data_IF_809389603124
#
_entry.id   IF_809389603124
#
_cell.length_a   1.000
_cell.length_b   1.000
_cell.length_c   1.000
_cell.angle_alpha   90.00
_cell.angle_beta   90.00
_cell.angle_gamma   90.00
#
_symmetry.space_group_name_H-M   'P 1'
#
loop_
_entity.id
_entity.type
_entity.pdbx_description
1 polymer ?
#
# COMPACT_ATOMS: atom_id res chain seq x y z
N UNK A 1 4.34 2.61 -32.50
CA UNK A 1 4.86 1.03 -33.67
C UNK A 1 5.62 0.35 -32.42
N UNK A 2 5.63 0.55 -30.73
CA UNK A 2 6.49 0.39 -30.18
C UNK A 2 5.10 -0.66 -28.73
N UNK A 3 4.36 -0.30 -28.90
CA UNK A 3 2.58 -1.61 -28.21
C UNK A 3 3.30 -2.85 -28.72
N UNK A 4 3.32 -2.88 -30.25
CA UNK A 4 3.18 -4.63 -30.60
C UNK A 4 4.20 -5.73 -29.72
N UNK A 5 5.53 -4.84 -29.76
CA UNK A 5 6.74 -5.81 -29.26
C UNK A 5 6.30 -6.48 -27.56
N UNK A 6 5.54 -5.12 -26.66
CA UNK A 6 5.77 -5.27 -25.37
C UNK A 6 4.50 -6.73 -24.86
N UNK A 7 3.72 -6.83 -26.03
CA UNK A 7 2.37 -7.73 -25.80
C UNK A 7 3.16 -9.05 -25.89
N UNK A 8 4.63 -9.26 -26.63
CA UNK A 8 5.17 -10.83 -26.48
C UNK A 8 5.60 -11.00 -25.61
N UNK A 9 6.39 -10.30 -24.71
CA UNK A 9 6.83 -10.30 -23.24
C UNK A 9 5.68 -10.92 -22.48
N UNK A 10 4.48 -10.37 -22.38
CA UNK A 10 3.38 -11.15 -21.64
C UNK A 10 3.23 -12.49 -21.69
N UNK A 11 3.48 -13.22 -22.55
CA UNK A 11 3.08 -14.64 -22.85
C UNK A 11 4.11 -15.65 -22.33
N UNK A 12 5.17 -15.41 -21.60
CA UNK A 12 6.03 -16.50 -21.33
C UNK A 12 5.70 -17.01 -20.26
N UNK A 13 4.45 -17.06 -19.64
CA UNK A 13 4.19 -18.10 -18.59
C UNK A 13 2.38 -18.24 -18.86
N UNK A 14 2.32 -19.59 -19.14
CA UNK A 14 0.97 -20.80 -19.77
C UNK A 14 0.39 -20.29 -18.85
N UNK A 15 -0.75 -19.51 -19.03
CA UNK A 15 -2.19 -19.58 -18.99
C UNK A 15 -3.02 -20.58 -19.64
N UNK A 16 -3.07 -21.59 -18.84
CA UNK A 16 -3.96 -22.67 -18.76
C UNK A 16 -5.39 -22.23 -17.61
N UNK A 17 -5.40 -21.35 -17.13
CA UNK A 17 -6.56 -21.03 -15.94
C UNK A 17 -7.64 -20.09 -16.58
N UNK A 18 -9.06 -20.84 -16.72
CA UNK A 18 -10.22 -20.14 -16.46
C UNK A 18 -10.14 -18.66 -16.46
N UNK A 19 -10.22 -17.78 -17.60
CA UNK A 19 -10.28 -16.46 -17.09
C UNK A 19 -11.58 -16.18 -16.46
N UNK A 20 -11.59 -15.48 -15.14
CA UNK A 20 -12.91 -15.05 -14.00
C UNK A 20 -13.61 -14.66 -15.19
N UNK A 21 -14.95 -14.99 -14.97
CA UNK A 21 -15.74 -14.04 -15.82
C UNK A 21 -16.79 -12.97 -14.73
N UNK A 22 -16.68 -13.12 -13.24
CA UNK A 22 -17.46 -12.79 -12.70
C UNK A 22 -16.37 -12.06 -11.19
N UNK A 23 -16.54 -11.11 -10.17
CA UNK A 23 -15.41 -10.54 -9.49
C UNK A 23 -15.06 -11.88 -8.18
N UNK A 24 -16.23 -13.11 -8.16
CA UNK A 24 -16.10 -13.82 -6.67
C UNK A 24 -14.89 -14.94 -7.37
N UNK A 25 -14.72 -15.48 -8.58
CA UNK A 25 -14.21 -16.10 -9.33
C UNK A 25 -12.77 -15.59 -9.65
N UNK A 26 -12.63 -14.19 -9.35
CA UNK A 26 -11.29 -13.12 -9.72
C UNK A 26 -10.33 -13.49 -7.89
N UNK A 27 -11.79 -13.51 -7.08
CA UNK A 27 -11.16 -12.83 -5.44
C UNK A 27 -10.61 -14.48 -5.11
N UNK A 28 -11.42 -15.88 -5.96
CA UNK A 28 -10.83 -16.69 -5.23
C UNK A 28 -9.64 -17.08 -5.89
N UNK A 29 -9.36 -16.24 -7.31
CA UNK A 29 -8.14 -16.76 -8.07
C UNK A 29 -7.18 -15.75 -7.06
N UNK A 30 -7.25 -14.54 -6.71
CA UNK A 30 -6.01 -14.41 -5.92
C UNK A 30 -5.92 -14.04 -4.59
N UNK A 31 -6.65 -14.87 -4.09
CA UNK A 31 -6.30 -15.12 -2.83
C UNK A 31 -5.90 -16.87 -2.82
N UNK A 32 -5.75 -17.47 -3.71
CA UNK A 32 -5.13 -18.60 -4.04
C UNK A 32 -3.43 -18.39 -5.01
N UNK A 33 -3.47 -17.92 -5.28
CA UNK A 33 -2.42 -17.59 -6.86
C UNK A 33 -2.27 -16.09 -6.64
N UNK A 34 -1.08 -15.65 -6.36
CA UNK A 34 -0.34 -14.15 -6.65
C UNK A 34 -0.22 -14.06 -8.11
N UNK A 35 -1.52 -13.16 -8.16
CA UNK A 35 -1.52 -12.53 -9.46
C UNK A 35 -0.86 -11.14 -9.78
N UNK A 36 -0.08 -11.45 -11.20
CA UNK A 36 0.88 -10.13 -11.43
C UNK A 36 0.27 -9.07 -11.93
N UNK A 37 0.16 -7.58 -11.47
CA UNK A 37 -0.56 -6.49 -11.50
C UNK A 37 -1.42 -6.15 -12.85
N UNK A 38 -0.47 -6.65 -13.99
CA UNK A 38 -1.57 -6.65 -15.29
C UNK A 38 -2.19 -8.30 -15.56
N UNK A 39 -1.50 -9.18 -14.97
CA UNK A 39 -3.02 -10.29 -15.00
C UNK A 39 -4.34 -9.90 -14.08
N UNK A 40 -4.14 -9.43 -13.07
CA UNK A 40 -5.15 -8.63 -11.78
C UNK A 40 -6.09 -7.63 -12.85
N UNK A 41 -5.04 -6.17 -13.34
CA UNK A 41 -5.39 -5.43 -14.13
C UNK A 41 -6.99 -6.09 -15.34
N UNK A 42 -6.28 -6.81 -16.18
CA UNK A 42 -6.70 -7.36 -17.41
C UNK A 42 -8.37 -8.43 -16.85
N UNK A 43 -8.23 -8.88 -16.07
CA UNK A 43 -9.20 -9.77 -14.98
C UNK A 43 -10.27 -8.52 -14.99
N UNK A 44 -9.93 -7.52 -13.96
CA UNK A 44 -10.84 -6.85 -13.54
C UNK A 44 -11.33 -5.56 -14.94
N UNK A 45 -10.57 -5.51 -15.88
CA UNK A 45 -11.34 -5.41 -16.94
C UNK A 45 -12.21 -5.22 -17.65
N UNK A 46 -11.73 -7.01 -18.36
CA UNK A 46 -12.89 -7.98 -18.96
C UNK A 46 -14.07 -8.40 -17.90
N UNK A 47 -14.09 -8.41 -16.66
CA UNK A 47 -15.33 -8.49 -15.82
C UNK A 47 -16.25 -7.02 -16.13
N UNK A 48 -15.48 -5.66 -15.47
CA UNK A 48 -16.38 -4.41 -16.10
C UNK A 48 -17.09 -4.74 -17.39
N UNK A 49 -16.36 -5.32 -18.43
CA UNK A 49 -16.56 -5.08 -19.88
C UNK A 49 -17.88 -5.84 -19.97
N UNK A 50 -17.62 -7.05 -19.50
CA UNK A 50 -18.62 -7.99 -19.70
C UNK A 50 -19.72 -7.78 -18.67
N UNK A 51 -20.16 -6.92 -18.10
CA UNK A 51 -21.04 -6.85 -16.72
C UNK A 51 -21.73 -5.75 -16.48
N UNK A 52 -20.49 -5.10 -17.18
CA UNK A 52 -21.60 -3.42 -17.47
C UNK A 52 -21.05 -2.52 -16.38
N UNK A 53 -20.29 -3.24 -15.60
CA UNK A 53 -19.74 -2.96 -13.79
C UNK A 53 -18.59 -1.49 -14.14
N UNK A 54 -19.14 0.24 -13.12
CA UNK A 54 -18.28 1.26 -13.41
C UNK A 54 -17.14 0.90 -12.51
N UNK A 55 -17.47 0.18 -11.17
CA UNK A 55 -16.28 0.10 -9.98
C UNK A 55 -16.69 -1.69 -9.71
N UNK A 56 -15.58 -1.74 -9.02
CA UNK A 56 -14.88 -3.05 -8.53
C UNK A 56 -14.69 -2.96 -7.15
N UNK A 57 -14.77 -3.95 -6.30
CA UNK A 57 -14.70 -3.97 -5.23
C UNK A 57 -14.13 -5.33 -4.35
N UNK A 58 -12.81 -5.17 -3.84
CA UNK A 58 -12.21 -6.50 -2.98
C UNK A 58 -12.02 -6.44 -1.76
N UNK A 59 -12.17 -7.87 -1.30
CA UNK A 59 -12.00 -7.58 0.49
C UNK A 59 -13.57 -7.28 1.27
N UNK A 60 -13.21 -6.73 2.05
CA UNK A 60 -14.47 -6.60 2.93
C UNK A 60 -14.05 -5.30 4.28
N UNK A 61 -15.15 -4.79 4.50
CA UNK A 61 -15.37 -3.30 4.97
C UNK A 61 -15.23 -4.18 6.19
N UNK A 62 -14.66 -3.10 7.22
CA UNK A 62 -14.71 -3.48 8.99
C UNK A 62 -16.23 -3.15 9.17
N UNK A 63 -16.85 -4.75 10.09
CA UNK A 63 -18.15 -4.63 10.65
C UNK A 63 -18.67 -3.07 11.14
N UNK A 64 -17.61 -2.52 11.98
CA UNK A 64 -17.90 -1.52 12.35
C UNK A 64 -18.63 0.13 11.64
N UNK A 65 -17.87 -0.61 10.12
CA UNK A 65 -18.22 0.63 9.18
C UNK A 65 -19.95 0.33 9.12
N UNK A 66 -20.41 -1.31 8.81
CA UNK A 66 -21.11 -1.95 8.08
C UNK A 66 -22.23 -1.58 8.91
N UNK A 67 -22.42 -1.56 10.41
CA UNK A 67 -23.16 -1.36 11.03
C UNK A 67 -23.89 0.10 11.24
N UNK A 68 -23.58 1.16 10.73
CA UNK A 68 -24.12 1.91 10.44
C UNK A 68 -24.56 2.55 8.85
N UNK A 69 -23.77 2.20 8.34
CA UNK A 69 -24.69 2.34 6.89
C UNK A 69 -24.12 1.16 5.85
N UNK A 70 -25.67 1.01 4.96
CA UNK A 70 -25.09 -0.23 3.96
C UNK A 70 -24.23 0.16 3.24
N UNK A 71 -23.55 -1.38 2.93
CA UNK A 71 -22.51 -1.52 2.58
C UNK A 71 -22.32 -0.55 0.96
N UNK A 72 -22.95 -0.97 -0.14
CA UNK A 72 -22.86 0.18 -0.99
C UNK A 72 -22.50 1.65 -0.99
N UNK A 73 -23.22 2.08 0.24
CA UNK A 73 -23.09 3.66 0.28
C UNK A 73 -21.99 3.71 1.19
N UNK A 74 -21.33 3.16 1.32
CA UNK A 74 -19.85 3.07 2.08
C UNK A 74 -18.84 3.13 1.06
N UNK A 75 -18.84 1.85 0.20
CA UNK A 75 -18.34 1.81 -1.26
C UNK A 75 -18.21 3.46 -1.36
N UNK A 76 -19.42 3.39 -2.30
CA UNK A 76 -19.21 5.17 -2.83
C UNK A 76 -18.94 5.90 -2.22
N UNK A 77 -19.10 6.00 -0.74
CA UNK A 77 -18.29 6.92 -0.05
C UNK A 77 -17.00 7.07 0.15
N UNK A 78 -16.56 5.70 -0.06
CA UNK A 78 -14.63 5.46 -0.12
C UNK A 78 -14.38 5.99 -1.33
N UNK A 79 -14.73 5.81 -2.37
CA UNK A 79 -14.63 6.32 -4.31
C UNK A 79 -14.39 7.89 -3.98
N UNK A 80 -15.56 8.58 -3.50
CA UNK A 80 -15.68 10.31 -2.91
C UNK A 80 -14.60 10.64 -2.36
N UNK A 81 -14.05 9.82 -1.21
CA UNK A 81 -13.05 10.06 -0.32
C UNK A 81 -11.82 9.60 -0.71
N UNK A 82 -11.62 9.13 -1.86
CA UNK A 82 -10.25 8.71 -2.67
C UNK A 82 -10.08 10.13 -3.87
N UNK A 83 -11.38 10.47 -4.62
CA UNK A 83 -10.96 11.60 -5.40
C UNK A 83 -10.47 12.88 -4.23
N UNK A 84 -11.52 12.84 -3.19
CA UNK A 84 -10.98 14.14 -2.54
C UNK A 84 -9.48 14.30 -1.50
N UNK A 85 -9.12 12.65 -1.60
CA UNK A 85 -7.77 12.86 -0.68
C UNK A 85 -6.61 12.60 -1.91
N UNK A 86 -7.21 11.89 -3.10
CA UNK A 86 -5.83 12.23 -3.87
C UNK A 86 -6.12 13.17 -4.96
N UNK A 87 -6.83 14.37 -4.91
CA UNK A 87 -6.59 15.41 -5.70
C UNK A 87 -6.00 16.51 -4.42
N UNK A 88 -5.80 16.37 -3.49
CA UNK A 88 -5.63 17.38 -2.07
C UNK A 88 -3.81 17.95 -2.59
N UNK A 89 -3.66 18.75 -3.20
CA UNK A 89 -2.50 19.52 -3.45
C UNK A 89 -1.64 19.36 -2.00
N UNK A 90 -1.89 19.29 -0.65
CA UNK A 90 -2.01 19.51 0.48
C UNK A 90 -1.78 18.37 0.86
N UNK A 91 -1.24 18.52 2.32
CA UNK A 91 -1.71 17.52 3.41
C UNK A 91 -3.42 17.58 3.75
N UNK A 92 -3.53 16.10 4.18
CA UNK A 92 -5.43 16.30 3.57
C UNK A 92 -5.71 16.97 4.91
N UNK A 93 -6.25 17.98 5.52
CA UNK A 93 -6.50 18.73 6.28
C UNK A 93 -7.46 17.60 7.29
N UNK A 94 -6.93 17.90 8.87
CA UNK A 94 -7.56 17.09 9.36
C UNK A 94 -9.40 16.99 9.57
N UNK A 95 -10.19 16.52 9.42
CA UNK A 95 -11.48 16.45 9.24
C UNK A 95 -12.20 15.79 9.88
N UNK A 96 -13.54 15.89 10.59
CA UNK A 96 -14.55 15.47 11.22
C UNK A 96 -15.50 15.06 10.90
N UNK A 97 -15.92 13.91 9.84
CA UNK A 97 -17.11 14.10 9.12
C UNK A 97 -18.34 13.06 10.00
N UNK A 98 -19.73 13.58 10.56
CA UNK A 98 -20.82 12.51 11.02
C UNK A 98 -21.46 12.44 10.00
N UNK A 99 -21.24 11.29 9.58
CA UNK A 99 -22.22 10.19 8.87
C UNK A 99 -23.36 9.58 9.69
N UNK A 100 -24.71 10.16 8.99
CA UNK A 100 -26.20 10.07 9.66
C UNK A 100 -27.07 8.87 9.42
N UNK A 101 -26.99 7.91 10.40
CA UNK A 101 -27.87 6.72 9.79
C UNK A 101 -29.01 6.22 10.95
N UNK A 102 -30.03 5.79 10.55
CA UNK A 102 -31.32 5.32 11.27
C UNK A 102 -30.87 4.58 12.59
N UNK A 103 -29.64 4.74 12.73
CA UNK A 103 -29.22 3.82 14.48
C UNK A 103 -28.41 4.98 14.94
N UNK A 104 -28.03 6.28 14.35
CA UNK A 104 -27.40 7.35 15.22
C UNK A 104 -26.75 7.96 14.07
N UNK A 105 -25.51 8.52 14.78
CA UNK A 105 -24.51 9.25 14.15
C UNK A 105 -23.25 9.01 14.37
N UNK A 106 -22.70 8.09 12.99
CA UNK A 106 -20.88 7.84 13.27
C UNK A 106 -20.09 8.85 12.90
N UNK A 107 -18.91 9.04 14.29
CA UNK A 107 -18.39 10.36 14.10
C UNK A 107 -17.05 9.84 13.75
N UNK A 108 -16.77 9.84 12.16
CA UNK A 108 -15.65 9.46 11.51
C UNK A 108 -14.88 11.01 11.23
N UNK A 109 -13.48 10.30 11.87
CA UNK A 109 -12.13 11.22 12.17
C UNK A 109 -11.08 10.70 11.31
N UNK A 110 -10.85 11.97 10.16
CA UNK A 110 -9.66 11.54 9.05
C UNK A 110 -8.73 12.72 9.15
N UNK A 111 -7.43 12.35 9.79
CA UNK A 111 -6.02 12.55 9.53
C UNK A 111 -4.89 12.78 8.14
N UNK A 112 -3.99 13.17 8.06
CA UNK A 112 -3.52 12.55 7.28
C UNK A 112 -2.09 11.85 8.48
N UNK A 113 -1.48 11.05 7.14
CA UNK A 113 -0.53 10.28 7.81
C UNK A 113 0.53 10.42 7.30
N UNK A 114 0.60 10.46 5.54
CA UNK A 114 1.93 10.29 5.04
C UNK A 114 1.23 10.43 3.13
N UNK A 115 2.33 10.81 2.57
CA UNK A 115 2.20 11.11 0.91
C UNK A 115 3.27 10.88 0.53
N UNK A 116 3.40 9.65 -0.62
CA UNK A 116 4.20 8.78 -1.44
C UNK A 116 3.62 9.66 -3.14
N UNK A 117 4.87 8.61 -3.84
CA UNK A 117 5.15 8.85 -5.08
C UNK A 117 3.32 8.47 -6.01
N UNK A 118 3.04 7.39 -5.63
CA UNK A 118 1.59 6.92 -5.90
C UNK A 118 0.36 7.09 -5.87
N UNK A 119 0.39 7.87 -4.10
CA UNK A 119 -0.93 7.90 -3.49
C UNK A 119 -0.64 9.05 -2.23
N UNK A 120 -1.86 9.26 -1.20
CA UNK A 120 -1.48 9.89 -0.31
C UNK A 120 -2.46 9.24 0.67
N UNK A 121 -1.86 8.94 2.03
CA UNK A 121 -2.68 8.06 2.77
C UNK A 121 -3.33 9.30 3.97
N UNK A 122 -4.36 8.91 4.43
CA UNK A 122 -4.75 9.77 5.94
C UNK A 122 -5.75 7.89 6.98
N UNK A 123 -5.06 8.69 8.00
CA UNK A 123 -5.91 7.93 8.78
C UNK A 123 -7.21 8.19 9.21
N UNK A 124 -8.09 6.60 9.46
CA UNK A 124 -9.28 6.89 9.21
C UNK A 124 -9.50 6.03 11.07
N UNK A 125 -10.10 7.51 12.05
CA UNK A 125 -10.73 6.97 13.13
C UNK A 125 -11.99 7.00 13.49
N UNK A 126 -12.69 5.92 14.17
CA UNK A 126 -13.58 5.54 14.31
C UNK A 126 -13.81 5.24 16.01
N UNK A 127 -14.99 6.49 16.90
CA UNK A 127 -14.49 6.06 18.06
C UNK A 127 -16.16 5.65 18.72
N UNK A 128 -16.08 4.33 19.47
CA UNK A 128 -17.21 4.02 19.92
C UNK A 128 -17.27 3.44 21.11
N UNK A 129 -18.12 4.06 21.93
CA UNK A 129 -17.92 3.70 23.20
C UNK A 129 -17.06 4.68 23.87
N UNK A 130 -15.58 3.90 24.37
CA UNK A 130 -14.45 4.34 25.18
C UNK A 130 -13.13 3.66 24.15
N UNK A 131 -13.42 3.03 22.93
CA UNK A 131 -12.50 2.56 22.06
C UNK A 131 -12.52 3.19 21.12
N UNK A 132 -11.22 3.37 20.23
CA UNK A 132 -11.18 4.03 18.77
C UNK A 132 -10.39 2.87 17.86
N UNK A 133 -11.57 2.72 16.46
CA UNK A 133 -10.12 1.88 15.86
C UNK A 133 -10.27 2.65 14.49
N UNK A 134 -8.73 2.49 14.41
CA UNK A 134 -8.24 2.98 13.17
C UNK A 134 -7.65 2.07 11.72
N UNK A 135 -8.27 2.74 11.00
CA UNK A 135 -6.99 2.82 9.47
C UNK A 135 -6.45 3.33 8.87
N UNK A 136 -5.65 2.57 8.15
CA UNK A 136 -4.99 3.41 7.14
C UNK A 136 -5.77 3.63 5.66
N UNK A 137 -5.88 4.55 4.89
CA UNK A 137 -6.68 4.42 3.65
C UNK A 137 -5.85 5.66 2.75
N UNK A 138 -5.26 4.65 2.09
CA UNK A 138 -4.52 5.08 0.83
C UNK A 138 -5.45 5.44 -0.38
N UNK A 139 -5.10 6.47 -0.75
CA UNK A 139 -5.89 7.06 -2.22
C UNK A 139 -4.69 6.96 -3.30
N UNK A 140 -5.16 6.50 -4.19
CA UNK A 140 -3.78 6.43 -5.38
C UNK A 140 -4.20 7.17 -6.43
N UNK A 141 -2.77 8.38 -6.81
CA UNK A 141 -2.59 9.56 -7.55
C UNK A 141 -3.20 9.03 -9.36
N UNK A 142 -2.69 7.95 -9.56
CA UNK A 142 -2.44 7.29 -11.06
C UNK A 142 -2.98 6.29 -11.24
N UNK A 143 -4.64 5.85 -10.56
CA UNK A 143 -4.86 4.12 -10.17
C UNK A 143 -5.21 3.81 -11.95
N UNK A 144 -5.07 4.47 -13.17
CA UNK A 144 -4.75 3.69 -14.46
C UNK A 144 -3.53 2.96 -14.87
N UNK A 145 -2.88 3.49 -14.21
CA UNK A 145 -1.44 2.77 -14.62
C UNK A 145 -0.80 1.93 -14.13
N UNK A 146 -0.73 0.73 -14.62
CA UNK A 146 -0.64 -0.55 -14.13
C UNK A 146 0.85 -1.09 -13.94
N UNK A 147 1.52 -0.95 -12.91
CA UNK A 147 2.63 -0.53 -12.27
C UNK A 147 2.90 -1.40 -11.07
N UNK A 148 3.98 -1.94 -10.36
CA UNK A 148 4.11 -2.87 -9.24
C UNK A 148 3.93 -1.80 -8.01
N UNK A 149 4.46 -0.67 -7.96
CA UNK A 149 3.68 0.17 -6.69
C UNK A 149 2.15 0.74 -6.44
N UNK A 150 1.43 0.32 -7.67
CA UNK A 150 0.21 0.51 -7.96
C UNK A 150 -0.76 0.14 -7.51
N UNK A 151 -2.01 0.73 -7.37
CA UNK A 151 -3.23 -0.05 -6.99
C UNK A 151 -3.36 -1.54 -7.61
N UNK A 152 -2.98 -2.04 -8.86
CA UNK A 152 -3.13 -2.96 -9.34
C UNK A 152 -2.01 -3.82 -9.14
N UNK A 153 -1.37 -3.65 -8.53
CA UNK A 153 0.10 -4.54 -7.38
C UNK A 153 -0.59 -4.69 -6.11
N UNK A 154 -1.15 -3.61 -5.31
CA UNK A 154 -1.51 -3.98 -4.23
C UNK A 154 -2.43 -4.69 -3.94
N UNK A 155 -3.43 -4.64 -4.55
CA UNK A 155 -4.77 -5.43 -4.45
C UNK A 155 -4.95 -6.88 -4.17
N UNK A 156 -4.17 -6.99 -5.37
CA UNK A 156 -3.86 -8.55 -5.47
C UNK A 156 -3.02 -9.10 -4.45
N UNK A 157 -1.82 -8.23 -4.16
CA UNK A 157 -1.22 -9.01 -3.02
C UNK A 157 -1.56 -8.57 -1.35
N UNK A 158 -2.61 -7.75 -1.24
CA UNK A 158 -3.32 -7.53 -0.44
C UNK A 158 -3.97 -9.11 0.42
N UNK A 159 -5.18 -9.37 -0.84
CA UNK A 159 -5.90 -10.10 -0.85
C UNK A 159 -5.27 -11.92 -0.91
N UNK A 160 -4.07 -11.86 -1.51
CA UNK A 160 -3.00 -12.67 -1.23
C UNK A 160 -2.21 -13.22 0.34
N UNK A 161 -1.88 -11.97 0.67
CA UNK A 161 -1.60 -11.99 1.60
C UNK A 161 -2.03 -12.33 3.08
N UNK A 162 -3.69 -11.40 2.70
CA UNK A 162 -4.40 -11.83 4.00
C UNK A 162 -5.11 -13.38 3.75
N UNK A 163 -5.27 -14.14 2.58
CA UNK A 163 -5.68 -15.36 2.75
C UNK A 163 -4.30 -16.39 3.31
N UNK A 164 -3.09 -15.94 3.46
CA UNK A 164 -1.97 -16.91 3.91
C UNK A 164 -2.12 -16.49 5.27
N UNK A 165 -2.88 -15.30 5.94
CA UNK A 165 -2.52 -14.92 6.96
C UNK A 165 -1.17 -14.13 7.39
N UNK A 166 -0.71 -13.51 6.52
CA UNK A 166 0.35 -12.81 6.62
C UNK A 166 0.02 -11.73 7.42
N UNK A 167 0.25 -11.41 8.94
CA UNK A 167 -0.09 -10.46 9.43
C UNK A 167 0.92 -9.99 10.46
N UNK A 168 2.00 -10.57 10.85
CA UNK A 168 3.00 -10.49 12.05
C UNK A 168 3.58 -8.99 11.65
N UNK A 169 4.43 -9.07 10.58
CA UNK A 169 4.93 -8.00 10.44
C UNK A 169 4.67 -7.49 8.48
N UNK A 170 3.70 -7.54 8.32
CA UNK A 170 2.69 -6.70 7.40
C UNK A 170 1.32 -6.24 7.50
N UNK A 171 1.05 -4.84 7.55
CA UNK A 171 0.12 -4.71 8.04
C UNK A 171 -1.02 -5.54 6.88
N UNK A 172 -1.83 -5.38 7.96
CA UNK A 172 -3.35 -6.12 7.31
C UNK A 172 -4.11 -5.93 6.14
N UNK A 173 -4.40 -6.28 4.95
CA UNK A 173 -5.45 -6.13 4.01
C UNK A 173 -6.72 -5.83 4.44
N UNK A 174 -7.87 -4.83 4.09
CA UNK A 174 -9.11 -4.94 4.99
C UNK A 174 -10.20 -4.81 3.55
N UNK A 175 -9.97 -4.06 2.90
CA UNK A 175 -10.65 -3.33 1.38
C UNK A 175 -10.00 -2.90 0.30
N UNK A 176 -10.84 -2.60 -0.68
CA UNK A 176 -10.16 -1.77 -2.04
C UNK A 176 -11.49 -1.62 -3.03
N UNK A 177 -11.02 -0.43 -3.37
CA UNK A 177 -11.67 0.09 -4.55
C UNK A 177 -10.97 0.16 -5.66
N UNK A 178 -11.02 0.20 -6.92
CA UNK A 178 -10.15 0.89 -8.20
C UNK A 178 -8.84 1.96 -8.22
N UNK A 179 -9.71 2.71 -6.73
CA UNK A 179 -8.93 4.23 -6.71
C UNK A 179 -8.20 4.45 -5.40
N UNK A 180 -8.50 3.58 -4.45
CA UNK A 180 -8.15 3.28 -2.80
C UNK A 180 -8.28 2.14 -2.17
N UNK A 181 -7.14 2.09 -1.43
CA UNK A 181 -7.20 0.84 -0.56
C UNK A 181 -7.28 0.90 1.00
N UNK A 182 -8.17 -0.04 2.22
CA UNK A 182 -8.34 0.00 3.00
C UNK A 182 -7.50 -0.58 3.74
N UNK A 183 -6.45 -0.69 4.56
CA UNK A 183 -5.88 -1.32 5.55
C UNK A 183 -5.20 -0.54 7.30
N UNK A 184 -5.08 -2.17 7.66
CA UNK A 184 -4.56 -2.01 8.89
C UNK A 184 -3.91 -0.60 9.23
N UNK A 185 -4.54 0.13 10.55
CA UNK A 185 -3.70 0.80 11.10
C UNK A 185 -2.48 0.49 12.01
N UNK A 186 -1.46 0.50 11.89
CA UNK A 186 0.16 -0.16 12.63
C UNK A 186 0.20 1.29 13.30
N UNK A 187 0.18 1.08 15.13
CA UNK A 187 0.29 1.73 15.89
C UNK A 187 2.05 2.15 15.78
N UNK A 188 2.65 3.19 16.45
CA UNK A 188 3.86 3.65 16.36
C UNK A 188 4.63 2.48 17.47
N UNK A 189 3.80 1.98 18.44
CA UNK A 189 4.42 0.72 19.64
C UNK A 189 4.17 -0.09 19.26
N UNK A 190 3.26 -0.82 17.55
CA UNK A 190 3.08 -2.35 17.44
C UNK A 190 4.19 -2.61 17.01
N UNK A 191 4.79 -4.08 17.69
CA UNK A 191 6.02 -4.48 17.21
C UNK A 191 5.56 -6.43 16.67
N UNK A 192 6.34 -6.67 15.85
CA UNK A 192 5.84 -8.31 14.98
C UNK A 192 6.16 -9.69 16.05
N UNK A 193 6.69 -8.82 17.53
CA UNK A 193 6.29 -10.07 18.64
C UNK A 193 5.38 -10.34 18.79
N UNK A 194 4.45 -8.89 19.24
CA UNK A 194 2.97 -9.20 20.01
C UNK A 194 1.56 -9.29 19.26
N UNK A 195 2.08 -9.65 17.57
CA UNK A 195 1.00 -10.14 16.79
C UNK A 195 0.77 -10.94 16.20
N UNK A 196 -0.24 -11.98 16.00
CA UNK A 196 -0.70 -13.48 15.32
C UNK A 196 -0.02 -13.31 14.09
N UNK A 197 -0.23 -14.65 13.45
CA UNK A 197 -0.34 -14.68 12.33
C UNK A 197 1.30 -15.28 11.70
N UNK A 198 1.34 -15.46 10.20
CA UNK A 198 2.54 -16.05 10.10
C UNK A 198 3.20 -14.85 9.52
N UNK A 199 4.71 -14.99 9.17
CA UNK A 199 5.97 -13.84 8.95
C UNK A 199 5.87 -13.74 7.52
N UNK A 200 6.04 -12.70 6.98
CA UNK A 200 5.93 -12.37 5.55
C UNK A 200 7.26 -13.24 4.88
N UNK A 201 8.29 -13.48 5.62
CA UNK A 201 9.58 -13.84 5.87
C UNK A 201 9.54 -15.06 5.26
N UNK A 202 8.79 -15.75 5.92
CA UNK A 202 8.54 -17.25 5.91
C UNK A 202 7.99 -18.18 4.20
N UNK A 203 6.83 -16.81 4.04
CA UNK A 203 6.09 -17.14 3.07
C UNK A 203 7.23 -16.71 1.76
N UNK A 204 7.85 -15.90 1.69
CA UNK A 204 8.30 -15.08 0.54
C UNK A 204 9.96 -16.65 0.00
N UNK A 205 10.25 -16.46 1.28
CA UNK A 205 11.63 -17.54 0.93
C UNK A 205 10.68 -19.15 0.19
N UNK A 206 9.59 -19.72 0.71
CA UNK A 206 8.82 -20.76 0.71
C UNK A 206 8.05 -20.30 -0.87
N UNK A 207 8.05 -19.51 -1.40
CA UNK A 207 7.07 -18.83 -3.08
C UNK A 207 7.93 -18.06 -3.57
N UNK A 208 9.07 -17.97 -3.64
CA UNK A 208 10.20 -16.89 -4.23
C UNK A 208 9.63 -15.95 -4.28
N UNK A 209 9.00 -14.99 -3.32
CA UNK A 209 8.55 -13.59 -3.63
C UNK A 209 9.91 -12.63 -3.34
N UNK A 210 9.89 -11.02 -3.55
CA UNK A 210 10.49 -10.48 -3.73
C UNK A 210 10.76 -10.06 -2.05
N UNK A 211 11.79 -10.28 -1.21
CA UNK A 211 12.46 -9.79 -0.08
C UNK A 211 11.84 -8.78 0.19
N UNK A 212 11.26 -8.50 1.54
CA UNK A 212 11.03 -6.74 2.11
C UNK A 212 12.67 -6.21 1.80
N UNK A 213 12.88 -5.04 1.41
CA UNK A 213 13.90 -4.11 1.53
C UNK A 213 13.65 -3.02 2.60
N UNK A 214 14.33 -3.44 3.62
CA UNK A 214 14.49 -2.82 5.38
C UNK A 214 15.41 -1.32 4.69
N UNK A 215 16.27 -1.26 3.70
CA UNK A 215 16.07 0.16 3.77
C UNK A 215 15.53 1.35 3.49
N UNK A 216 14.38 1.06 2.94
CA UNK A 216 13.18 1.80 2.43
C UNK A 216 12.06 1.84 4.12
N UNK A 217 12.89 2.88 4.91
CA UNK A 217 12.50 2.85 5.99
C UNK A 217 11.23 3.69 6.24
N UNK A 218 11.15 4.66 5.44
CA UNK A 218 9.68 4.85 4.84
C UNK A 218 8.60 4.32 5.08
N UNK A 219 8.49 3.27 4.50
CA UNK A 219 7.40 1.97 4.44
C UNK A 219 7.43 1.34 5.65
N UNK A 220 7.91 1.39 7.07
CA UNK A 220 8.34 0.73 7.82
C UNK A 220 7.73 1.42 8.90
N UNK A 221 7.15 0.72 10.21
CA UNK A 221 7.23 1.10 11.50
C UNK A 221 8.20 1.32 12.04
N UNK A 222 8.47 1.64 13.42
CA UNK A 222 10.13 1.95 14.05
C UNK A 222 10.52 0.60 14.06
N UNK A 223 9.65 -0.42 14.78
CA UNK A 223 9.89 -1.72 15.03
C UNK A 223 9.90 -2.52 13.70
N UNK A 224 10.02 -2.47 12.56
CA UNK A 224 9.87 -2.88 11.32
C UNK A 224 8.74 -4.26 10.44
N UNK A 225 7.54 -3.29 10.72
CA UNK A 225 6.27 -3.71 10.34
C UNK A 225 6.18 -3.06 9.23
N UNK A 226 5.95 -3.55 7.89
CA UNK A 226 5.31 -3.09 6.37
C UNK A 226 4.67 -2.68 6.75
N UNK A 227 4.01 -1.40 6.10
CA UNK A 227 3.08 -0.40 5.98
C UNK A 227 2.53 -0.31 4.70
N UNK A 228 3.65 -0.57 3.44
CA UNK A 228 3.06 -0.40 2.31
C UNK A 228 3.64 -1.99 1.49
N UNK A 229 2.24 -2.47 0.46
CA UNK A 229 2.25 -3.49 -0.42
C UNK A 229 2.95 -3.29 -1.65
N UNK A 230 3.28 -2.25 -1.79
CA UNK A 230 3.80 -1.70 -3.34
C UNK A 230 5.38 -2.82 -3.69
N UNK A 231 5.54 -3.40 -4.69
CA UNK A 231 6.89 -3.92 -4.96
C UNK A 231 6.83 -5.70 -4.39
N UNK A 232 5.92 -6.23 -3.68
CA UNK A 232 5.73 -7.42 -3.40
C UNK A 232 5.49 -8.01 -4.59
N UNK A 233 6.28 -8.89 -5.23
CA UNK A 233 6.00 -9.84 -6.56
C UNK A 233 6.59 -10.78 -6.49
N UNK A 234 6.48 -12.51 -7.01
CA UNK A 234 6.73 -13.48 -7.44
C UNK A 234 8.48 -12.72 -8.17
N UNK A 235 9.39 -13.74 -8.04
CA UNK A 235 10.65 -13.67 -8.34
C UNK A 235 10.41 -14.10 -9.57
N UNK A 236 10.71 -13.80 -10.73
CA UNK A 236 10.99 -14.68 -12.29
C UNK A 236 12.40 -13.46 -12.95
N UNK A 237 12.67 -14.08 -14.03
CA UNK A 237 13.98 -13.57 -14.83
C UNK A 237 13.37 -12.47 -15.72
N UNK A 238 14.00 -11.26 -15.84
CA UNK A 238 13.72 -10.28 -16.87
C UNK A 238 12.51 -8.93 -15.99
N UNK A 239 12.27 -9.46 -14.65
CA UNK A 239 11.77 -8.91 -13.93
C UNK A 239 11.86 -7.60 -13.46
N UNK A 240 13.70 -7.49 -13.40
CA UNK A 240 13.83 -6.23 -12.92
C UNK A 240 14.17 -4.88 -14.06
N UNK A 241 14.30 -5.56 -15.73
CA UNK A 241 14.30 -4.62 -16.18
C UNK A 241 13.08 -4.19 -16.80
N UNK A 242 11.95 -5.03 -16.66
CA UNK A 242 10.30 -4.67 -16.68
C UNK A 242 10.32 -3.62 -15.38
N UNK A 243 10.49 -3.89 -14.31
CA UNK A 243 10.56 -3.03 -13.74
C UNK A 243 10.83 -1.93 -13.30
N UNK A 244 11.79 -1.89 -14.19
CA UNK A 244 12.97 -0.66 -14.44
C UNK A 244 12.40 0.34 -15.62
N UNK A 245 11.60 -0.57 -16.83
CA UNK A 245 11.13 0.60 -17.73
C UNK A 245 9.81 0.85 -17.28
N UNK A 246 8.58 0.39 -16.53
CA UNK A 246 7.28 0.99 -16.09
C UNK A 246 8.06 2.02 -15.39
N UNK A 247 9.13 1.83 -14.65
CA UNK A 247 9.62 3.20 -13.38
C UNK A 247 9.97 3.72 -14.27
N UNK A 248 10.61 4.05 -15.41
CA UNK A 248 10.94 5.47 -16.38
C UNK A 248 9.65 6.06 -16.98
N UNK A 249 8.75 5.05 -17.57
CA UNK A 249 7.21 5.07 -18.27
C UNK A 249 6.49 6.25 -17.12
N UNK A 250 6.73 5.39 -15.88
CA UNK A 250 5.84 6.09 -14.33
C UNK A 250 6.07 7.27 -14.52
N UNK A 251 7.82 7.77 -14.27
CA UNK A 251 8.46 9.49 -13.88
C UNK A 251 8.09 10.38 -15.23
N UNK A 252 8.32 9.58 -16.15
CA UNK A 252 8.18 9.97 -17.80
C UNK A 252 6.43 10.92 -17.78
N UNK A 253 5.58 10.14 -17.34
CA UNK A 253 4.17 10.57 -17.36
C UNK A 253 3.63 11.64 -16.25
N UNK A 254 4.42 11.74 -15.32
CA UNK A 254 4.35 12.18 -14.05
C UNK A 254 5.33 13.82 -14.61
N UNK A 255 6.17 13.96 -14.59
CA UNK A 255 6.97 14.90 -15.67
C UNK A 255 6.00 16.07 -16.54
N UNK A 256 5.72 15.19 -17.41
CA UNK A 256 4.79 15.61 -18.33
C UNK A 256 3.66 15.93 -17.82
N UNK A 257 2.77 15.63 -16.53
CA UNK A 257 1.94 16.40 -16.16
C UNK A 257 2.17 17.34 -14.67
N UNK A 258 2.87 17.16 -14.39
CA UNK A 258 3.02 17.93 -13.12
C UNK A 258 4.37 18.76 -13.00
N UNK A 259 5.16 18.61 -14.30
CA UNK A 259 6.48 19.27 -14.63
C UNK A 259 7.69 18.35 -13.45
N UNK A 260 8.64 19.28 -12.92
CA UNK A 260 9.85 18.50 -12.13
C UNK A 260 9.37 19.03 -10.87
N UNK A 261 8.27 19.72 -10.24
CA UNK A 261 7.72 19.43 -9.06
C UNK A 261 7.55 18.32 -8.18
N UNK A 262 7.30 17.55 -8.74
CA UNK A 262 6.85 16.47 -7.82
C UNK A 262 7.91 15.35 -7.68
N UNK A 263 9.35 15.84 -7.81
CA UNK A 263 10.46 15.70 -7.51
C UNK A 263 10.94 16.59 -5.59
N UNK A 264 10.45 17.68 -5.84
CA UNK A 264 10.82 18.81 -4.75
C UNK A 264 10.57 17.78 -3.41
N UNK A 265 9.75 16.81 -3.12
CA UNK A 265 9.70 16.10 -1.75
C UNK A 265 10.98 15.28 -1.26
N UNK A 266 11.46 14.64 -2.83
CA UNK A 266 12.75 13.62 -2.82
C UNK A 266 13.76 14.01 -2.79
N UNK A 267 13.98 15.51 -3.66
CA UNK A 267 15.22 15.78 -2.91
C UNK A 267 15.81 17.14 -2.30
N UNK A 268 16.32 15.94 -0.86
CA UNK A 268 16.39 15.71 0.47
C UNK A 268 17.39 14.94 0.55
N UNK A 269 18.15 15.74 1.75
CA UNK A 269 18.99 14.80 2.27
C UNK A 269 19.12 12.95 2.45
N UNK A 270 17.62 13.06 3.10
CA UNK A 270 17.18 11.78 3.17
C UNK A 270 17.38 10.61 2.12
N UNK A 271 16.45 11.07 1.05
CA UNK A 271 16.68 10.10 -0.34
C UNK A 271 18.27 10.32 -0.91
N UNK A 272 18.96 11.36 -0.46
CA UNK A 272 19.98 11.05 -0.96
C UNK A 272 21.15 9.46 -0.43
N UNK A 273 20.95 9.89 1.26
CA UNK A 273 21.58 8.94 2.09
C UNK A 273 20.85 8.15 1.62
N UNK A 274 19.95 7.76 1.29
CA UNK A 274 19.01 6.32 0.84
C UNK A 274 19.68 6.01 -0.31
N UNK A 275 19.64 6.84 -1.60
CA UNK A 275 20.73 6.14 -2.77
C UNK A 275 21.91 5.68 -2.14
N UNK A 276 22.75 6.48 -2.28
CA UNK A 276 24.03 6.25 -1.63
C UNK A 276 24.28 4.95 -0.46
N UNK A 277 23.32 4.81 -0.09
CA UNK A 277 23.21 3.32 0.80
C UNK A 277 23.10 2.32 0.11
N UNK A 278 21.74 2.39 -0.56
CA UNK A 278 21.53 1.47 -1.82
C UNK A 278 22.94 1.28 -2.61
N UNK A 279 23.65 2.10 -3.11
CA UNK A 279 24.63 1.95 -4.08
C UNK A 279 25.37 1.32 -3.45
N UNK A 280 25.61 1.56 -2.10
CA UNK A 280 26.92 0.95 -1.25
C UNK A 280 26.47 -0.87 -1.31
N UNK A 281 24.81 -1.01 -0.88
CA UNK A 281 24.92 -2.30 -0.77
C UNK A 281 24.72 -2.85 -1.63
N UNK A 282 24.55 -2.57 -3.13
CA UNK A 282 24.63 -3.27 -4.51
C UNK A 282 25.70 -3.10 -4.92
N UNK A 283 26.73 -2.56 -4.72
CA UNK A 283 28.22 -2.76 -4.79
C UNK A 283 29.27 -3.29 -4.08
N UNK A 284 29.00 -3.38 -2.49
CA UNK A 284 30.04 -3.88 -1.09
C UNK A 284 29.05 -4.70 -0.90
N UNK A 285 27.94 -5.32 -0.70
CA UNK A 285 27.44 -6.37 -0.02
C UNK A 285 26.54 -7.53 -0.86
N UNK A 286 27.41 -8.23 -1.33
CA UNK A 286 26.83 -8.92 -1.80
C UNK A 286 25.71 -10.57 -0.98
N UNK A 287 25.98 -10.25 0.41
CA UNK A 287 25.71 -11.41 1.29
C UNK A 287 24.22 -10.87 1.78
N UNK A 288 23.09 -11.97 1.56
CA UNK A 288 22.20 -11.41 1.99
C UNK A 288 22.35 -11.10 3.71
N UNK A 289 22.67 -10.46 4.38
CA UNK A 289 22.78 -10.62 6.02
C UNK A 289 21.26 -10.49 6.45
N UNK A 290 20.38 -11.74 6.83
CA UNK A 290 18.97 -11.58 7.47
C UNK A 290 19.62 -11.41 9.11
N UNK A 291 20.22 -10.36 9.39
CA UNK A 291 19.97 -9.81 10.52
C UNK A 291 20.58 -8.72 10.76
N UNK A 292 19.73 -7.40 10.80
CA UNK A 292 19.72 -6.20 11.26
C UNK A 292 19.22 -6.19 12.53
N UNK A 293 19.71 -6.77 13.83
CA UNK A 293 19.85 -6.43 14.87
C UNK A 293 19.74 -4.32 15.20
N UNK A 294 18.64 -3.43 15.07
CA UNK A 294 18.95 -2.22 15.70
C UNK A 294 19.74 -1.71 16.64
N UNK A 295 20.80 -1.49 16.23
CA UNK A 295 21.24 -0.04 17.62
C UNK A 295 21.42 0.73 17.32
N UNK A 296 20.11 1.24 17.55
CA UNK A 296 19.39 3.03 17.41
C UNK A 296 20.75 3.12 18.97
N UNK A 297 21.30 4.09 18.43
CA UNK A 297 22.29 4.77 19.53
C UNK A 297 21.54 6.28 19.75
N UNK A 298 20.70 6.22 20.58
CA UNK A 298 20.03 7.43 20.54
C UNK A 298 21.36 8.58 21.67
N UNK A 299 21.20 9.69 20.64
CA UNK A 299 21.91 10.57 21.01
C UNK A 299 21.38 11.42 21.82
N UNK A 300 21.32 11.68 22.90
CA UNK A 300 20.44 11.87 24.30
C UNK A 300 21.02 13.69 23.83
N UNK A 301 20.03 14.32 23.57
CA UNK A 301 20.22 15.76 23.85
C UNK A 301 19.85 16.18 25.19
N UNK A 302 21.65 16.60 25.80
CA UNK A 302 21.62 17.36 27.13
C UNK A 302 20.69 17.77 27.50
N UNK A 303 19.61 17.24 28.51
CA UNK A 303 18.96 18.31 29.48
C UNK A 303 20.38 19.50 30.02
N UNK A 304 20.25 20.58 29.11
CA UNK A 304 20.59 21.86 29.96
C UNK A 304 19.90 22.18 31.48
N UNK A 305 19.99 21.31 32.47
CA UNK A 305 19.57 22.31 33.78
C UNK A 305 19.94 23.73 34.26
N UNK A 306 19.20 25.17 33.73
CA UNK A 306 19.51 25.99 34.93
C UNK A 306 17.96 26.47 35.26
N UNK A 307 17.83 26.38 36.53
CA UNK A 307 18.70 26.58 37.56
C UNK A 307 18.42 28.16 38.08
N UNK A 308 17.12 28.37 38.90
CA UNK A 308 16.65 29.65 39.68
C UNK A 308 15.85 29.39 40.96
N UNK A 309 16.91 29.18 41.62
CA UNK A 309 16.38 30.02 42.91
C UNK A 309 16.37 31.42 43.03
N UNK A 310 15.02 32.30 43.78
CA UNK A 310 15.61 32.19 45.05
C UNK A 310 13.98 32.65 45.48
N UNK A 311 13.67 32.43 46.69
CA UNK A 311 13.22 33.25 48.24
C UNK A 311 11.47 34.09 47.18
#
# INVERSE_FOLDING_TARGET
MTLNLWKRFQSSASDPLISPCDPTELDILARTTLLSPWQFYRYVCNICQQNGYESLYFGHLPCIFCDYLPEPLLLAFFDRLAQSVGRSPQPFPKTTLHLQSLQGTLELRISHAGSGMIGQVVRLDITRGEKTHSWAFKAFFEPDFVWQHGVWSEIPVGIYLQSQHVTRDVAQFHAAGLTWMLCEWIEPDDCPKTRPGRSYDSLAQQQQLTPLNPLNYANYNRHGIRLDLGGIQRLYWGRRIRDFAYTLIFYHRRVCREGWHFLSPYLNCWTLRYLLARVKWLLFLREPTYAFEQKVTISDEKSSTQGSQES
#
